data_IF_762159995237
#
_entry.id   IF_762159995237
#
_cell.length_a   1.000
_cell.length_b   1.000
_cell.length_c   1.000
_cell.angle_alpha   90.00
_cell.angle_beta   90.00
_cell.angle_gamma   90.00
#
_symmetry.space_group_name_H-M   'P 1'
#
loop_
_entity.id
_entity.type
_entity.pdbx_description
1 polymer ?
#
# COMPACT_ATOMS: atom_id res chain seq x y z
N UNK A 1 -58.42 41.50 -40.11
CA UNK A 1 -57.57 40.27 -40.55
C UNK A 1 -56.32 40.27 -40.25
N UNK A 2 -55.71 41.49 -39.88
CA UNK A 2 -54.52 41.76 -39.09
C UNK A 2 -54.23 40.86 -38.13
N UNK A 3 -55.06 41.39 -36.98
CA UNK A 3 -55.52 40.71 -35.50
C UNK A 3 -55.52 39.14 -35.40
N UNK A 4 -56.16 38.79 -36.37
CA UNK A 4 -55.88 36.82 -36.60
C UNK A 4 -54.51 36.86 -37.05
N UNK A 5 -54.08 37.11 -37.96
CA UNK A 5 -52.74 36.79 -38.52
C UNK A 5 -51.77 36.81 -37.27
N UNK A 6 -51.83 37.71 -36.27
CA UNK A 6 -51.20 37.96 -35.07
C UNK A 6 -51.50 36.63 -34.04
N UNK A 7 -52.42 36.47 -33.84
CA UNK A 7 -52.44 35.04 -33.04
C UNK A 7 -52.91 34.28 -33.23
N UNK A 8 -52.81 33.78 -34.72
CA UNK A 8 -52.31 32.38 -35.73
C UNK A 8 -50.77 32.48 -35.65
N UNK A 9 -49.90 33.56 -35.58
CA UNK A 9 -48.31 33.29 -35.47
C UNK A 9 -47.99 33.07 -34.04
N UNK A 10 -48.65 33.46 -33.19
CA UNK A 10 -48.91 33.74 -31.46
C UNK A 10 -49.27 32.25 -31.32
N UNK A 11 -49.84 31.35 -31.85
CA UNK A 11 -50.03 30.10 -31.33
C UNK A 11 -49.18 29.41 -32.22
N UNK A 12 -48.73 29.36 -32.87
CA UNK A 12 -48.12 28.56 -34.17
C UNK A 12 -46.39 28.55 -33.06
N UNK A 13 -46.23 29.79 -32.77
CA UNK A 13 -44.54 29.89 -31.86
C UNK A 13 -45.16 29.10 -30.63
N UNK A 14 -45.68 29.25 -29.89
CA UNK A 14 -45.99 28.79 -28.31
C UNK A 14 -45.96 27.10 -28.79
N UNK A 15 -46.63 26.74 -29.68
CA UNK A 15 -46.97 25.15 -29.93
C UNK A 15 -45.25 24.81 -30.70
N UNK A 16 -44.39 25.30 -31.47
CA UNK A 16 -43.29 25.67 -31.45
C UNK A 16 -42.54 25.12 -30.55
N UNK A 17 -42.66 26.02 -29.52
CA UNK A 17 -41.74 25.99 -28.11
C UNK A 17 -42.02 24.86 -27.22
N UNK A 18 -43.20 24.50 -27.39
CA UNK A 18 -43.65 23.48 -26.54
C UNK A 18 -43.57 22.06 -27.26
N UNK A 19 -43.20 22.13 -28.28
CA UNK A 19 -42.97 20.47 -28.78
C UNK A 19 -41.21 20.80 -29.01
N UNK A 20 -40.43 22.20 -29.21
CA UNK A 20 -39.31 21.59 -28.83
C UNK A 20 -38.78 21.66 -27.51
N UNK A 21 -39.33 21.94 -26.51
CA UNK A 21 -39.49 21.93 -25.10
C UNK A 21 -39.50 20.84 -24.48
N UNK A 22 -40.39 19.94 -25.31
CA UNK A 22 -40.65 18.03 -25.23
C UNK A 22 -39.75 17.27 -25.52
N UNK A 23 -39.17 17.80 -26.62
CA UNK A 23 -38.22 17.21 -27.56
C UNK A 23 -36.80 16.92 -26.18
N UNK A 24 -36.56 18.78 -26.05
CA UNK A 24 -35.20 19.02 -25.47
C UNK A 24 -35.64 17.86 -23.71
N UNK A 25 -36.68 17.82 -23.15
CA UNK A 25 -36.99 17.17 -22.09
C UNK A 25 -36.77 15.61 -22.14
N UNK A 26 -36.93 14.99 -23.77
CA UNK A 26 -37.00 13.70 -24.09
C UNK A 26 -35.59 13.24 -23.95
N UNK A 27 -35.00 14.41 -24.15
CA UNK A 27 -33.29 13.84 -24.83
C UNK A 27 -32.61 13.72 -23.43
N UNK A 28 -33.03 15.12 -22.70
CA UNK A 28 -32.55 14.81 -20.80
C UNK A 28 -32.64 13.70 -20.29
N UNK A 29 -34.14 13.23 -20.67
CA UNK A 29 -34.56 11.89 -20.01
C UNK A 29 -33.88 10.87 -20.08
N UNK A 30 -32.83 10.80 -21.44
CA UNK A 30 -32.29 9.62 -21.66
C UNK A 30 -30.76 9.47 -20.73
N UNK A 31 -30.63 9.09 -19.35
CA UNK A 31 -29.56 9.39 -18.98
C UNK A 31 -28.62 8.31 -19.48
N UNK A 32 -27.49 8.29 -19.34
CA UNK A 32 -26.28 7.28 -19.79
C UNK A 32 -26.53 6.51 -18.76
N UNK A 33 -26.42 4.82 -19.20
CA UNK A 33 -26.25 3.46 -18.25
C UNK A 33 -24.63 3.31 -18.12
N UNK A 34 -24.47 2.89 -17.71
CA UNK A 34 -23.09 2.16 -17.70
C UNK A 34 -23.17 0.65 -18.33
N UNK A 35 -22.38 0.62 -19.45
CA UNK A 35 -22.38 -0.66 -19.84
C UNK A 35 -21.22 -1.58 -19.55
N UNK A 36 -19.81 -1.14 -19.06
CA UNK A 36 -18.85 -2.04 -18.50
C UNK A 36 -18.25 -1.59 -16.83
N UNK A 37 -16.93 -2.11 -16.54
CA UNK A 37 -16.45 -1.27 -15.84
C UNK A 37 -14.80 -1.70 -16.25
N UNK A 38 -14.07 -0.83 -16.74
CA UNK A 38 -12.86 -0.39 -17.01
C UNK A 38 -11.70 -0.04 -15.23
N UNK A 39 -10.97 -1.18 -15.25
CA UNK A 39 -10.26 -1.20 -14.15
C UNK A 39 -9.03 -1.13 -14.06
N UNK A 40 -8.35 0.02 -14.10
CA UNK A 40 -6.39 0.33 -13.74
C UNK A 40 -5.77 0.07 -12.14
N UNK A 41 -4.63 -1.10 -12.42
CA UNK A 41 -3.97 -0.77 -11.28
C UNK A 41 -2.39 -0.51 -11.43
N UNK A 42 -2.27 0.43 -10.27
CA UNK A 42 -1.36 1.02 -10.43
C UNK A 42 -0.17 -0.13 -9.31
N UNK A 43 0.45 -0.35 -9.66
CA UNK A 43 1.44 -1.28 -8.80
C UNK A 43 3.02 -0.35 -8.99
N UNK A 44 2.95 -0.15 -7.32
CA UNK A 44 4.31 0.48 -7.22
C UNK A 44 5.72 -0.46 -7.45
N UNK A 45 5.40 -1.59 -7.37
CA UNK A 45 6.67 -3.12 -7.51
C UNK A 45 6.16 -3.59 -8.89
N UNK A 46 7.21 -4.15 -9.85
CA UNK A 46 6.68 -4.35 -11.08
C UNK A 46 7.00 -6.38 -10.50
N UNK A 47 7.54 -6.80 -9.19
CA UNK A 47 7.73 -8.12 -8.99
C UNK A 47 6.80 -8.47 -7.23
N UNK A 48 5.47 -7.36 -7.57
CA UNK A 48 4.37 -7.45 -6.41
C UNK A 48 3.31 -7.29 -6.40
N UNK A 49 2.67 -7.86 -7.35
CA UNK A 49 1.16 -7.75 -8.02
C UNK A 49 0.31 -8.84 -6.88
N UNK A 50 -0.40 -7.94 -6.05
CA UNK A 50 -1.15 -8.11 -4.81
C UNK A 50 -2.36 -8.39 -4.95
N UNK A 51 -3.19 -7.52 -5.94
CA UNK A 51 -3.99 -6.88 -6.50
C UNK A 51 -4.65 -7.86 -7.73
N UNK A 52 -5.73 -8.44 -7.85
CA UNK A 52 -5.74 -8.33 -9.39
C UNK A 52 -7.22 -7.96 -9.70
N UNK A 53 -7.10 -7.53 -11.57
CA UNK A 53 -8.09 -6.56 -11.74
C UNK A 53 -9.80 -7.57 -11.90
N UNK A 54 -9.19 -8.88 -11.80
CA UNK A 54 -10.61 -9.90 -11.94
C UNK A 54 -11.25 -10.22 -10.81
N UNK A 55 -10.60 -10.34 -9.19
CA UNK A 55 -10.99 -10.21 -8.12
C UNK A 55 -11.78 -8.89 -7.90
N UNK A 56 -11.58 -7.39 -8.39
CA UNK A 56 -12.23 -6.53 -7.94
C UNK A 56 -13.36 -6.31 -9.02
N UNK A 57 -13.33 -6.98 -10.15
CA UNK A 57 -14.86 -7.06 -11.16
C UNK A 57 -15.43 -7.69 -10.53
N UNK A 58 -15.44 -8.79 -9.97
CA UNK A 58 -16.21 -10.01 -9.31
C UNK A 58 -16.67 -9.48 -7.95
N UNK A 59 -16.18 -8.77 -7.43
CA UNK A 59 -16.72 -8.59 -6.31
C UNK A 59 -17.48 -7.59 -6.27
N UNK A 60 -17.18 -6.53 -7.59
CA UNK A 60 -18.38 -5.42 -7.68
C UNK A 60 -19.59 -6.26 -8.47
N UNK A 61 -19.18 -7.18 -9.39
CA UNK A 61 -20.83 -8.09 -10.31
C UNK A 61 -21.41 -8.48 -9.24
N UNK A 62 -21.41 -9.30 -8.32
CA UNK A 62 -21.60 -9.93 -6.95
C UNK A 62 -21.80 -8.96 -6.11
N UNK A 63 -21.75 -7.37 -5.63
CA UNK A 63 -21.89 -6.64 -4.67
C UNK A 63 -23.59 -6.30 -5.22
N UNK A 64 -24.19 -5.72 -4.29
CA UNK A 64 -25.33 -4.44 -4.49
C UNK A 64 -24.90 -3.47 -5.37
N UNK A 65 -24.01 -3.20 -5.71
CA UNK A 65 -23.02 -1.91 -5.95
C UNK A 65 -22.83 -1.92 -7.43
N UNK A 66 -23.29 -3.09 -8.14
CA UNK A 66 -23.11 -3.14 -9.57
C UNK A 66 -23.29 -2.47 -10.54
N UNK A 67 -22.82 -1.74 -10.90
CA UNK A 67 -22.81 -0.34 -11.91
C UNK A 67 -23.98 -0.73 -13.06
N UNK A 68 -23.70 -1.93 -13.54
CA UNK A 68 -23.90 -2.23 -14.95
C UNK A 68 -25.47 -2.16 -15.47
N UNK A 69 -25.77 -1.64 -16.49
CA UNK A 69 -27.10 -1.67 -17.04
C UNK A 69 -27.59 -0.91 -15.94
N UNK A 70 -27.35 0.08 -14.67
CA UNK A 70 -27.91 1.64 -14.05
C UNK A 70 -27.30 2.64 -14.71
N UNK A 71 -28.35 3.39 -14.17
CA UNK A 71 -28.12 4.96 -14.89
C UNK A 71 -27.17 5.84 -13.75
N UNK A 72 -26.23 6.49 -14.47
CA UNK A 72 -25.38 6.88 -13.77
C UNK A 72 -25.53 7.63 -12.31
N UNK A 73 -26.83 8.50 -12.20
CA UNK A 73 -27.25 8.99 -10.79
C UNK A 73 -27.94 8.20 -9.91
N UNK A 74 -27.83 6.64 -10.20
CA UNK A 74 -27.95 6.14 -9.28
C UNK A 74 -27.17 4.76 -8.58
N UNK A 75 -26.05 5.53 -9.44
CA UNK A 75 -24.20 4.79 -8.45
C UNK A 75 -23.47 5.61 -7.93
N UNK A 76 -23.34 5.11 -6.76
CA UNK A 76 -22.95 5.66 -6.10
C UNK A 76 -21.08 5.27 -6.10
N UNK A 77 -20.26 6.04 -6.97
CA UNK A 77 -19.35 6.34 -7.32
C UNK A 77 -17.88 5.66 -5.81
N UNK A 78 -18.74 6.89 -4.80
CA UNK A 78 -18.17 6.82 -3.75
C UNK A 78 -18.01 5.35 -2.67
N UNK A 79 -19.53 4.92 -2.76
CA UNK A 79 -19.53 4.06 -2.30
C UNK A 79 -18.91 2.83 -2.73
N UNK A 80 -18.53 2.56 -4.17
CA UNK A 80 -17.74 1.59 -4.74
C UNK A 80 -16.31 1.83 -4.25
N UNK A 81 -15.94 2.98 -4.58
CA UNK A 81 -14.43 3.53 -4.15
C UNK A 81 -14.08 2.60 -2.45
N UNK A 82 -15.60 3.63 -2.17
CA UNK A 82 -15.02 2.25 -0.07
C UNK A 82 -15.36 1.01 -0.50
N UNK A 83 -16.20 0.34 -1.11
CA UNK A 83 -16.42 -1.19 -0.85
C UNK A 83 -14.66 -1.86 -1.16
N UNK A 84 -14.21 -0.94 -2.26
CA UNK A 84 -13.14 -1.73 -3.11
C UNK A 84 -11.63 -1.17 -2.11
N UNK A 85 -11.74 -0.03 -1.33
CA UNK A 85 -10.57 -0.12 -0.29
C UNK A 85 -10.65 -0.76 1.15
N UNK A 86 -11.67 -1.58 1.28
CA UNK A 86 -11.97 -2.32 2.23
C UNK A 86 -11.23 -3.97 2.28
N UNK A 87 -10.55 -3.72 0.79
CA UNK A 87 -9.42 -4.82 0.46
C UNK A 87 -8.18 -4.40 1.43
N UNK A 88 -7.37 -4.52 2.23
CA UNK A 88 -5.87 -4.05 2.92
C UNK A 88 -4.62 -3.69 2.03
N UNK A 89 -5.35 -4.82 0.92
CA UNK A 89 -3.63 -4.34 0.06
C UNK A 89 -3.93 -3.43 -0.55
N UNK A 90 -5.40 -2.75 -0.64
CA UNK A 90 -5.42 -1.16 -1.52
C UNK A 90 -4.95 -0.19 -0.83
N UNK A 91 -4.15 0.67 -1.48
CA UNK A 91 -4.17 2.18 -0.24
C UNK A 91 -5.14 3.06 -1.01
N UNK A 92 -5.57 3.46 -2.37
CA UNK A 92 -6.51 4.47 -2.54
C UNK A 92 -7.21 3.54 -3.99
N UNK A 93 -8.69 3.94 -4.12
CA UNK A 93 -9.77 3.68 -5.16
C UNK A 93 -10.24 5.15 -5.37
N UNK A 94 -10.24 5.19 -6.82
CA UNK A 94 -11.13 6.18 -7.04
C UNK A 94 -11.69 5.91 -8.49
N UNK A 95 -13.17 6.14 -8.50
CA UNK A 95 -13.88 5.81 -9.18
C UNK A 95 -14.87 7.23 -10.04
N UNK A 96 -14.94 6.83 -11.21
CA UNK A 96 -15.60 7.74 -12.04
C UNK A 96 -16.26 7.28 -13.24
N UNK A 97 -17.34 7.94 -13.80
CA UNK A 97 -17.77 7.21 -15.39
C UNK A 97 -17.21 8.29 -16.00
N UNK A 98 -16.96 7.68 -17.02
CA UNK A 98 -16.09 7.71 -19.24
C UNK A 98 -17.23 8.56 -19.77
N UNK A 99 -17.41 8.96 -20.60
CA UNK A 99 -18.22 9.26 -22.06
C UNK A 99 -18.40 8.29 -22.64
N UNK A 100 -17.73 7.57 -22.63
CA UNK A 100 -17.71 6.07 -23.32
C UNK A 100 -19.13 5.03 -22.84
N UNK A 101 -19.71 5.28 -21.22
CA UNK A 101 -20.54 4.87 -20.17
C UNK A 101 -19.72 3.97 -19.98
N UNK A 102 -18.74 3.81 -19.41
CA UNK A 102 -18.18 3.15 -18.16
C UNK A 102 -18.03 3.43 -17.20
N UNK A 103 -17.88 2.38 -15.83
CA UNK A 103 -17.42 2.83 -14.66
C UNK A 103 -15.86 2.82 -14.86
N UNK A 104 -15.00 3.97 -14.76
CA UNK A 104 -13.44 3.80 -14.61
C UNK A 104 -13.08 3.33 -13.15
N UNK A 105 -12.21 2.56 -13.00
CA UNK A 105 -11.78 2.11 -11.23
C UNK A 105 -10.29 2.46 -11.33
N UNK A 106 -9.72 3.68 -11.04
CA UNK A 106 -8.43 3.35 -11.09
C UNK A 106 -8.29 2.94 -9.47
N UNK A 107 -6.95 2.20 -9.18
CA UNK A 107 -6.47 1.45 -7.98
C UNK A 107 -5.15 1.66 -7.26
N UNK A 108 -4.77 2.44 -6.58
CA UNK A 108 -3.23 2.57 -6.56
C UNK A 108 -3.43 1.14 -5.15
N UNK A 109 -2.08 -0.15 -5.37
CA UNK A 109 -1.93 -0.73 -4.84
C UNK A 109 -0.98 -0.07 -3.67
N UNK A 110 -0.94 -1.20 -2.33
CA UNK A 110 -0.02 -0.78 -1.33
C UNK A 110 1.23 -1.29 -1.51
N UNK A 111 2.04 -0.47 -1.29
CA UNK A 111 3.74 -0.73 -1.47
C UNK A 111 4.78 -1.50 -0.20
N UNK A 112 4.34 -2.77 0.24
CA UNK A 112 5.46 -3.26 1.12
C UNK A 112 6.75 -2.93 1.61
N UNK A 113 7.27 -2.45 2.52
CA UNK A 113 8.09 -2.38 2.62
C UNK A 113 9.75 -2.76 3.85
N UNK A 114 8.86 -3.91 4.48
CA UNK A 114 9.23 -4.88 4.95
C UNK A 114 8.37 -5.89 5.08
N UNK A 115 8.66 -7.25 5.72
CA UNK A 115 8.11 -8.47 6.15
C UNK A 115 8.61 -8.65 7.24
N UNK A 116 6.82 -8.87 8.25
CA UNK A 116 7.14 -9.47 9.98
C UNK A 116 6.33 -10.74 9.87
N UNK A 117 7.24 -11.24 10.65
CA UNK A 117 7.00 -12.83 10.77
C UNK A 117 7.11 -13.12 12.63
N UNK A 118 6.34 -12.23 12.97
CA UNK A 118 6.50 -12.42 14.77
C UNK A 118 5.95 -13.63 15.63
N UNK A 119 6.95 -14.41 16.89
CA UNK A 119 6.22 -14.70 17.54
C UNK A 119 5.38 -14.88 18.44
N UNK A 120 4.78 -13.37 18.15
CA UNK A 120 3.29 -13.18 18.97
C UNK A 120 2.96 -12.51 18.36
N UNK A 121 1.14 -11.67 18.37
CA UNK A 121 0.56 -11.03 17.82
C UNK A 121 0.84 -9.83 17.75
N UNK A 122 0.51 -8.91 17.25
CA UNK A 122 0.61 -7.27 17.28
C UNK A 122 -1.10 -6.99 16.74
N UNK A 123 -1.46 -5.84 17.30
CA UNK A 123 -2.81 -5.40 16.90
C UNK A 123 -2.77 -4.63 15.45
N UNK A 124 -3.65 -4.90 14.31
CA UNK A 124 -3.52 -3.75 13.16
C UNK A 124 -4.95 -2.67 13.33
N UNK A 125 -5.30 -1.68 12.13
CA UNK A 125 -5.81 -0.54 12.69
C UNK A 125 -7.05 -1.05 13.23
N UNK A 126 -7.91 -2.02 12.92
CA UNK A 126 -9.20 -2.81 13.31
C UNK A 126 -8.91 -3.58 14.65
N UNK A 127 -7.97 -3.74 15.63
CA UNK A 127 -7.34 -4.02 16.31
C UNK A 127 -7.78 -6.15 16.16
N UNK A 128 -7.17 -6.25 14.85
CA UNK A 128 -7.53 -7.66 14.91
C UNK A 128 -5.91 -8.09 15.16
N UNK A 129 -6.34 -9.25 15.96
CA UNK A 129 -4.67 -9.77 16.09
C UNK A 129 -3.84 -10.67 14.83
N UNK A 130 -2.38 -9.88 14.61
CA UNK A 130 -1.80 -10.75 13.18
C UNK A 130 -0.25 -11.01 13.98
N UNK A 131 0.10 -11.93 12.82
CA UNK A 131 1.69 -12.44 13.57
C UNK A 131 2.55 -12.93 12.28
N UNK A 132 1.83 -12.53 10.99
CA UNK A 132 2.09 -12.48 9.77
C UNK A 132 1.96 -11.76 8.52
N UNK A 133 2.49 -10.40 8.46
CA UNK A 133 2.43 -9.16 7.80
C UNK A 133 3.19 -8.38 7.11
N UNK A 134 2.51 -7.79 6.23
CA UNK A 134 3.83 -6.37 6.09
C UNK A 134 3.81 -5.21 6.24
N UNK A 135 4.44 -4.59 6.50
CA UNK A 135 4.57 -2.74 6.67
C UNK A 135 4.78 -2.24 5.26
N UNK A 136 3.99 -1.33 5.32
CA UNK A 136 3.79 -0.74 4.22
C UNK A 136 4.69 0.76 3.63
N UNK A 137 4.14 1.45 2.89
CA UNK A 137 5.29 2.71 2.88
C UNK A 137 4.69 3.84 3.93
N UNK A 138 3.31 3.65 4.27
CA UNK A 138 2.15 4.53 5.19
C UNK A 138 1.97 4.32 6.49
N UNK A 139 3.01 3.31 7.05
CA UNK A 139 3.35 2.28 8.06
C UNK A 139 1.76 1.48 8.38
N UNK A 140 1.05 1.19 7.26
CA UNK A 140 -0.20 0.35 7.71
C UNK A 140 0.04 -1.23 7.49
N UNK A 141 -0.41 -2.22 8.56
CA UNK A 141 -0.13 -3.30 8.28
C UNK A 141 -0.96 -3.91 7.19
N UNK A 142 -0.47 -4.70 6.52
CA UNK A 142 -1.01 -5.76 5.34
C UNK A 142 -0.69 -6.95 5.53
N UNK A 143 -1.89 -7.72 5.14
CA UNK A 143 -2.03 -8.99 5.28
C UNK A 143 -0.70 -9.67 4.62
N UNK A 144 -0.27 -10.97 5.07
CA UNK A 144 0.78 -11.70 4.12
C UNK A 144 -0.21 -12.74 3.17
N UNK A 145 0.55 -12.18 1.73
CA UNK A 145 -0.19 -13.24 1.04
C UNK A 145 0.78 -14.35 0.82
N UNK A 146 0.73 -15.49 0.78
CA UNK A 146 1.40 -16.77 0.36
C UNK A 146 1.50 -16.71 -1.70
N UNK A 147 2.58 -16.55 -1.52
CA UNK A 147 2.98 -16.98 -2.98
C UNK A 147 3.66 -15.66 -3.56
N UNK A 148 3.98 -14.38 -3.07
CA UNK A 148 4.63 -13.19 -3.57
C UNK A 148 6.28 -13.48 -2.59
N UNK A 149 6.79 -13.56 -3.75
CA UNK A 149 7.87 -13.45 -3.20
C UNK A 149 8.77 -12.17 -3.83
N UNK A 150 8.82 -11.54 -3.05
CA UNK A 150 8.99 -9.92 -2.64
C UNK A 150 10.57 -10.01 -2.05
N UNK A 151 11.67 -9.46 -2.48
CA UNK A 151 12.99 -9.08 -1.77
C UNK A 151 12.62 -8.05 -0.71
N UNK A 152 12.35 -8.41 0.54
CA UNK A 152 11.94 -7.59 1.65
C UNK A 152 12.53 -8.04 2.43
N UNK A 153 13.56 -6.65 3.46
CA UNK A 153 14.40 -7.42 4.90
C UNK A 153 12.52 -8.24 6.24
N UNK A 154 13.50 -9.71 6.50
CA UNK A 154 12.80 -9.98 7.43
C UNK A 154 12.66 -9.73 9.03
N UNK A 155 11.52 -9.32 9.22
CA UNK A 155 11.92 -9.00 10.25
C UNK A 155 11.37 -10.59 11.09
N UNK A 156 11.82 -10.91 12.80
CA UNK A 156 11.11 -11.98 13.46
C UNK A 156 11.14 -12.15 14.70
N UNK A 157 11.18 -12.85 15.70
CA UNK A 157 11.09 -12.92 17.07
C UNK A 157 9.72 -12.41 17.92
N UNK A 158 10.03 -11.62 18.99
CA UNK A 158 9.09 -11.15 19.79
C UNK A 158 8.49 -9.85 19.26
N UNK A 159 8.40 -9.27 17.99
CA UNK A 159 7.71 -7.72 17.44
C UNK A 159 6.24 -7.60 18.46
N UNK A 160 6.05 -6.50 19.13
CA UNK A 160 5.10 -6.03 19.98
C UNK A 160 4.58 -4.78 19.42
N UNK A 161 3.45 -3.80 19.15
CA UNK A 161 2.95 -2.72 18.60
C UNK A 161 3.88 -1.54 18.70
N UNK A 162 4.75 -1.72 19.83
CA UNK A 162 5.84 -0.94 20.07
C UNK A 162 6.73 -0.22 18.95
N UNK A 163 6.84 -1.99 18.56
CA UNK A 163 7.94 -2.05 17.56
C UNK A 163 7.37 -1.20 16.02
N UNK A 164 6.09 -1.27 16.16
CA UNK A 164 5.86 -1.35 14.41
C UNK A 164 6.57 0.04 13.91
N UNK A 165 6.12 1.09 14.80
CA UNK A 165 6.45 2.36 13.91
C UNK A 165 8.51 2.64 13.85
N UNK A 166 8.84 2.20 15.12
CA UNK A 166 10.45 2.02 14.81
C UNK A 166 11.03 1.02 13.37
N UNK A 167 10.50 -0.08 13.05
CA UNK A 167 10.55 -0.98 12.55
C UNK A 167 10.55 -0.31 11.15
N UNK A 168 9.26 0.54 10.84
CA UNK A 168 8.76 0.82 9.48
C UNK A 168 9.77 1.82 9.32
N UNK A 169 10.41 3.11 10.20
CA UNK A 169 11.35 3.89 10.11
C UNK A 169 12.79 3.47 9.82
N UNK A 170 13.41 2.37 10.53
CA UNK A 170 14.18 1.24 10.16
C UNK A 170 14.33 0.99 8.25
N UNK A 171 13.20 0.72 8.22
CA UNK A 171 12.71 0.39 6.32
C UNK A 171 12.85 1.15 5.85
N UNK A 172 12.36 2.77 6.15
CA UNK A 172 12.74 3.57 5.48
C UNK A 172 14.33 4.05 5.30
N UNK A 173 15.21 3.91 6.39
CA UNK A 173 16.71 4.26 6.43
C UNK A 173 16.88 3.21 5.54
N UNK A 174 16.73 1.97 5.91
CA UNK A 174 17.55 1.05 4.62
C UNK A 174 17.10 1.36 3.55
N UNK A 175 16.14 1.76 2.99
CA UNK A 175 15.72 2.50 1.40
C UNK A 175 16.53 3.59 0.65
N UNK A 176 17.23 4.25 1.84
CA UNK A 176 17.70 5.24 1.84
C UNK A 176 19.47 5.37 1.82
N UNK A 177 19.75 3.66 1.85
CA UNK A 177 21.35 3.60 2.15
C UNK A 177 21.36 2.23 1.52
N UNK A 178 21.84 2.05 0.32
CA UNK A 178 22.08 0.95 -0.25
C UNK A 178 22.81 -0.52 0.08
N UNK A 179 23.78 0.54 0.68
CA UNK A 179 25.11 -0.46 1.20
C UNK A 179 24.17 -1.52 2.63
N UNK A 180 23.61 -0.80 3.22
CA UNK A 180 22.63 -1.55 4.48
C UNK A 180 21.49 -1.71 3.81
N UNK A 181 20.75 -1.77 2.89
CA UNK A 181 19.69 -2.42 2.03
C UNK A 181 20.02 -4.15 1.80
N UNK A 182 21.30 -3.65 1.21
CA UNK A 182 22.10 -5.21 0.15
C UNK A 182 22.87 -5.85 1.48
N UNK A 183 23.02 -5.40 2.87
CA UNK A 183 23.27 -5.90 3.62
C UNK A 183 22.54 -6.64 4.46
N UNK A 184 21.38 -6.17 4.92
CA UNK A 184 20.49 -6.42 5.94
C UNK A 184 19.82 -7.37 5.31
N UNK A 185 19.65 -8.61 5.90
CA UNK A 185 18.64 -9.71 5.60
C UNK A 185 17.81 -10.16 6.07
N UNK A 186 18.02 -9.69 7.30
CA UNK A 186 16.91 -10.08 8.60
C UNK A 186 17.18 -9.26 9.57
N UNK A 187 16.00 -8.74 10.56
CA UNK A 187 16.06 -8.56 12.26
C UNK A 187 15.07 -9.05 12.91
N UNK A 188 16.16 -9.15 13.94
CA UNK A 188 15.24 -10.37 14.64
C UNK A 188 15.50 -9.19 16.27
N UNK A 189 13.93 -9.51 16.69
CA UNK A 189 13.56 -9.02 17.95
C UNK A 189 13.54 -9.56 19.31
N UNK A 190 14.73 -9.32 20.68
CA UNK A 190 14.78 -10.25 20.88
C UNK A 190 13.58 -10.21 22.12
N UNK A 191 12.99 -11.11 23.00
CA UNK A 191 12.17 -11.01 24.06
C UNK A 191 12.30 -9.75 25.02
N UNK A 192 13.62 -9.24 25.34
CA UNK A 192 13.88 -8.43 26.12
C UNK A 192 13.51 -6.52 25.34
N UNK A 193 13.24 -6.95 23.99
CA UNK A 193 13.06 -5.81 23.03
C UNK A 193 14.20 -5.14 22.85
N UNK A 194 15.25 -6.14 22.83
CA UNK A 194 16.59 -5.69 22.00
C UNK A 194 16.63 -6.19 20.38
N UNK A 195 17.14 -5.57 19.33
CA UNK A 195 16.99 -5.21 17.99
C UNK A 195 18.56 -5.81 17.37
N UNK A 196 18.26 -7.28 17.08
CA UNK A 196 19.67 -7.62 16.16
C UNK A 196 19.22 -7.59 14.49
N UNK A 197 20.31 -6.91 13.90
CA UNK A 197 20.73 -6.74 12.53
C UNK A 197 21.40 -8.21 12.19
N UNK A 198 20.87 -8.90 11.41
CA UNK A 198 21.72 -9.93 10.45
C UNK A 198 21.99 -9.84 9.27
N UNK A 199 23.69 -9.61 8.86
CA UNK A 199 23.96 -9.22 7.76
C UNK A 199 23.94 -10.54 6.76
N UNK A 200 23.92 -10.07 5.55
CA UNK A 200 24.02 -11.28 4.67
C UNK A 200 26.06 -11.28 4.43
N UNK A 201 26.67 -11.20 4.86
CA UNK A 201 27.93 -11.62 5.15
C UNK A 201 28.64 -11.98 5.92
N UNK A 202 29.16 -12.53 6.70
CA UNK A 202 29.50 -13.27 7.37
C UNK A 202 28.71 -14.19 8.63
N UNK A 203 29.07 -14.71 9.39
CA UNK A 203 28.47 -15.83 10.76
C UNK A 203 28.17 -14.60 11.57
N UNK A 204 28.08 -13.48 11.61
CA UNK A 204 27.78 -12.92 12.84
C UNK A 204 26.72 -12.04 12.61
N UNK A 205 25.96 -11.46 14.07
CA UNK A 205 25.27 -10.72 13.97
C UNK A 205 24.98 -9.19 14.80
N UNK A 206 24.26 -8.25 14.22
CA UNK A 206 24.69 -6.79 14.86
C UNK A 206 24.02 -6.65 15.82
N UNK A 207 24.36 -6.20 17.11
CA UNK A 207 23.25 -5.92 18.12
C UNK A 207 22.97 -4.78 18.36
N UNK A 208 21.98 -4.07 17.92
CA UNK A 208 21.91 -2.42 18.16
C UNK A 208 20.90 -1.90 19.59
N UNK A 209 20.48 -2.66 19.71
CA UNK A 209 19.35 -2.74 21.03
C UNK A 209 18.10 -2.54 20.44
N UNK A 210 18.41 -0.36 20.37
CA UNK A 210 17.31 0.23 19.35
C UNK A 210 17.44 0.78 18.27
N UNK A 211 16.79 1.84 17.74
CA UNK A 211 16.98 2.18 16.45
C UNK A 211 17.33 3.53 16.74
N UNK A 212 17.65 4.18 18.15
CA UNK A 212 17.88 5.56 18.48
C UNK A 212 19.05 5.55 17.56
N UNK A 213 19.64 6.61 17.51
CA UNK A 213 20.74 7.02 16.59
C UNK A 213 21.64 6.29 15.55
N UNK A 214 20.79 5.26 15.32
CA UNK A 214 20.71 4.04 14.11
C UNK A 214 22.46 4.32 13.14
N UNK A 215 21.68 5.61 12.38
CA UNK A 215 22.60 6.20 11.31
C UNK A 215 24.29 6.02 12.08
N UNK A 216 24.58 6.98 13.15
CA UNK A 216 25.44 6.68 14.00
C UNK A 216 25.83 5.06 13.95
N UNK A 217 25.11 4.07 14.60
CA UNK A 217 25.41 3.39 15.42
C UNK A 217 26.17 2.08 13.87
N UNK A 218 25.51 2.38 12.96
CA UNK A 218 25.78 1.51 11.68
C UNK A 218 27.21 2.16 11.11
N UNK A 219 26.81 3.67 10.81
CA UNK A 219 28.53 4.19 10.62
C UNK A 219 30.14 3.72 11.43
N UNK A 220 29.57 3.42 12.52
CA UNK A 220 30.57 2.50 13.53
C UNK A 220 31.12 1.43 13.06
N UNK A 221 29.64 0.68 13.20
CA UNK A 221 29.76 -1.24 12.43
C UNK A 221 30.21 -0.97 11.10
N UNK A 222 30.33 0.07 10.06
CA UNK A 222 30.69 -0.01 9.12
C UNK A 222 32.39 0.52 9.28
N UNK A 223 32.85 1.18 9.74
CA UNK A 223 34.20 1.40 10.10
C UNK A 223 34.82 0.05 10.42
N UNK A 224 34.12 -0.65 11.74
CA UNK A 224 34.37 -2.01 12.21
C UNK A 224 34.64 -2.99 11.26
N UNK A 225 33.43 -3.29 9.75
CA UNK A 225 33.82 -3.79 8.79
C UNK A 225 35.06 -3.44 7.86
N UNK A 226 35.57 -2.05 7.86
CA UNK A 226 36.66 -1.67 7.10
C UNK A 226 37.95 -1.72 7.49
N UNK A 227 38.18 -1.91 8.99
CA UNK A 227 39.53 -1.34 9.94
C UNK A 227 39.73 -2.92 10.28
N UNK A 228 38.73 -3.89 10.98
CA UNK A 228 38.95 -4.93 11.70
C UNK A 228 38.45 -6.09 10.97
N UNK A 229 37.75 -6.30 10.44
CA UNK A 229 37.05 -7.85 9.88
C UNK A 229 38.33 -7.90 8.57
N UNK A 230 38.76 -7.34 8.21
CA UNK A 230 39.91 -7.53 7.00
C UNK A 230 41.31 -8.22 7.73
N UNK A 231 41.48 -7.87 8.67
CA UNK A 231 42.67 -8.52 9.30
C UNK A 231 42.56 -9.45 10.42
N UNK A 232 41.18 -9.85 10.63
CA UNK A 232 40.88 -10.50 11.77
C UNK A 232 39.86 -11.86 11.30
N UNK A 233 39.40 -11.71 9.88
CA UNK A 233 38.65 -12.87 9.54
C UNK A 233 36.83 -11.90 9.26
N UNK A 234 35.95 -12.20 8.77
CA UNK A 234 34.96 -12.15 8.82
C UNK A 234 33.72 -12.97 9.70
N UNK A 235 34.53 -14.19 9.95
CA UNK A 235 33.98 -14.69 11.18
C UNK A 235 34.59 -15.06 12.14
N UNK A 236 35.18 -13.50 12.62
CA UNK A 236 36.31 -14.19 13.86
C UNK A 236 35.12 -14.09 14.95
N UNK A 237 34.19 -13.27 14.74
CA UNK A 237 33.21 -12.55 15.79
C UNK A 237 31.81 -13.12 15.73
N UNK A 238 31.06 -13.54 16.69
CA UNK A 238 30.10 -13.89 17.14
C UNK A 238 28.95 -12.94 16.99
N UNK A 239 29.01 -11.76 17.71
CA UNK A 239 28.46 -10.58 17.86
C UNK A 239 29.26 -9.05 17.57
N UNK A 240 28.43 -8.75 16.69
CA UNK A 240 29.35 -7.00 17.41
C UNK A 240 28.23 -5.81 17.57
N UNK A 241 28.48 -5.77 18.81
CA UNK A 241 27.65 -5.01 20.03
C UNK A 241 27.97 -3.43 19.71
N UNK A 242 26.99 -2.73 19.19
CA UNK A 242 27.06 -1.48 18.70
C UNK A 242 26.07 -0.32 19.59
N UNK A 243 24.97 -1.39 20.88
CA UNK A 243 24.55 -0.65 21.75
C UNK A 243 24.67 0.75 21.85
N UNK A 244 25.70 1.12 22.17
CA UNK A 244 26.50 2.32 22.45
C UNK A 244 27.32 2.86 21.33
N UNK A 245 26.44 4.45 20.89
CA UNK A 245 26.80 4.99 19.81
C UNK A 245 28.20 5.41 19.45
N UNK A 246 28.99 5.28 20.58
CA UNK A 246 30.37 5.88 20.97
C UNK A 246 31.29 4.69 20.73
N UNK A 247 31.23 3.28 20.67
CA UNK A 247 32.24 1.93 20.65
C UNK A 247 31.22 0.80 20.27
N UNK A 248 32.25 -0.04 19.39
CA UNK A 248 32.01 -1.35 19.17
C UNK A 248 32.29 -2.33 20.02
N UNK A 249 31.79 -3.42 20.34
CA UNK A 249 32.58 -4.47 21.69
C UNK A 249 32.20 -6.02 20.37
N UNK A 250 33.04 -6.12 19.96
CA UNK A 250 33.10 -7.81 19.49
C UNK A 250 33.06 -8.93 20.45
N UNK A 251 32.34 -9.58 20.62
CA UNK A 251 32.17 -10.93 21.05
C UNK A 251 32.66 -11.87 20.22
N UNK A 252 34.17 -12.49 20.07
CA UNK A 252 34.80 -13.49 19.47
C UNK A 252 33.28 -14.78 19.01
N UNK A 253 33.90 -15.50 18.20
CA UNK A 253 33.68 -17.15 18.19
C UNK A 253 34.86 -17.89 19.12
N UNK A 254 33.68 -18.55 19.74
CA UNK A 254 34.85 -19.75 20.77
C UNK A 254 35.64 -20.84 19.80
#
# INVERSE_FOLDING_TARGET
MIKTIFKVIGTLLIVGYLLMAGIMYGFWRNEPVYKGIDIHIDYPNDDAHFVNPADIRSKLLNSNLNPIGKPFSKVSTLEISQLIEQNKLIQHAACYHTPDSLLRVDVKQRNPIIRVKSSISVKDSKGTPVSDFYIDLDGELMPAQLGSAIRLPLVSGYVRDRHILPLHDFALYLKDHDFWSDEITQIYVRENGDIELIPRIGSHTILVGNFDDIDQKLKNVRKFYKKVLPRKGWNAYRVINAKFSGQIVGEKNN
#
